data_IF_955249085486
#
_entry.id   IF_955249085486
#
_cell.length_a   1.000
_cell.length_b   1.000
_cell.length_c   1.000
_cell.angle_alpha   90.00
_cell.angle_beta   90.00
_cell.angle_gamma   90.00
#
_symmetry.space_group_name_H-M   'P 1'
#
loop_
_entity.id
_entity.type
_entity.pdbx_description
1 polymer ?
#
# COMPACT_ATOMS: atom_id res chain seq x y z
N UNK A 1 19.52 41.67 14.58
CA UNK A 1 19.96 40.54 14.70
C UNK A 1 19.26 39.40 15.06
N UNK A 2 19.06 38.61 14.10
CA UNK A 2 17.75 37.78 14.56
C UNK A 2 18.34 36.43 15.32
N UNK A 3 17.37 36.25 16.01
CA UNK A 3 18.13 35.76 17.48
C UNK A 3 17.90 33.94 16.81
N UNK A 4 18.78 33.60 17.16
CA UNK A 4 18.70 31.95 16.52
C UNK A 4 17.89 31.17 17.12
N UNK A 5 17.83 30.95 18.43
CA UNK A 5 16.76 30.46 19.08
C UNK A 5 15.44 30.30 18.76
N UNK A 6 15.12 31.73 18.66
CA UNK A 6 13.60 32.16 18.28
C UNK A 6 13.72 31.19 16.50
N UNK A 7 14.20 31.30 16.04
CA UNK A 7 14.61 30.87 14.25
C UNK A 7 14.23 29.63 14.69
N UNK A 8 15.11 28.90 15.48
CA UNK A 8 14.89 27.22 15.70
C UNK A 8 13.90 26.66 16.25
N UNK A 9 13.08 27.23 17.38
CA UNK A 9 11.52 27.10 17.83
C UNK A 9 10.69 27.72 16.81
N UNK A 10 10.77 28.62 15.67
CA UNK A 10 10.11 28.56 14.69
C UNK A 10 9.68 27.51 13.67
N UNK A 11 10.97 26.63 13.33
CA UNK A 11 11.53 25.78 12.69
C UNK A 11 10.57 24.27 13.01
N UNK A 12 11.11 24.30 14.50
CA UNK A 12 10.34 23.06 15.23
C UNK A 12 8.90 23.00 15.17
N UNK A 13 8.26 24.08 15.32
CA UNK A 13 6.92 23.97 15.36
C UNK A 13 6.66 23.42 13.87
N UNK A 14 7.01 24.28 13.19
CA UNK A 14 6.49 24.29 11.69
C UNK A 14 6.75 22.61 11.52
N UNK A 15 7.73 22.04 11.18
CA UNK A 15 8.39 20.54 11.22
C UNK A 15 7.26 19.96 12.32
N UNK A 16 7.07 20.07 13.12
CA UNK A 16 6.38 19.36 14.26
C UNK A 16 5.00 19.21 13.51
N UNK A 17 4.41 20.00 12.90
CA UNK A 17 2.94 20.69 12.37
C UNK A 17 3.07 19.37 11.30
N UNK A 18 3.88 19.87 10.63
CA UNK A 18 3.73 19.25 9.23
C UNK A 18 4.21 17.50 8.90
N UNK A 19 5.37 17.42 9.91
CA UNK A 19 5.79 16.09 9.93
C UNK A 19 4.89 15.10 10.58
N UNK A 20 3.95 15.18 11.56
CA UNK A 20 3.13 14.89 12.45
C UNK A 20 1.64 14.41 11.76
N UNK A 21 1.22 15.81 11.27
CA UNK A 21 -0.26 15.75 10.48
C UNK A 21 0.24 15.19 9.28
N UNK A 22 1.11 15.15 8.47
CA UNK A 22 0.82 14.61 7.34
C UNK A 22 1.62 13.25 7.16
N UNK A 23 2.77 12.87 8.51
CA UNK A 23 2.80 11.35 8.39
C UNK A 23 2.25 10.56 9.30
N UNK A 24 0.59 10.92 9.83
CA UNK A 24 -0.24 10.47 10.19
C UNK A 24 -1.29 10.38 8.99
N UNK A 25 -1.44 11.01 8.65
CA UNK A 25 -2.34 10.74 7.15
C UNK A 25 -2.18 9.81 6.01
N UNK A 26 -0.70 9.68 5.88
CA UNK A 26 0.57 8.84 4.95
C UNK A 26 0.01 7.49 5.59
N UNK A 27 0.16 7.71 6.75
CA UNK A 27 0.40 6.15 7.63
C UNK A 27 -0.94 5.38 7.87
N UNK A 28 -2.44 6.87 8.23
CA UNK A 28 -3.95 6.00 8.35
C UNK A 28 -4.10 5.50 6.79
N UNK A 29 -3.97 6.41 5.46
CA UNK A 29 -3.65 5.77 4.43
C UNK A 29 -3.23 4.34 4.32
N UNK A 30 -1.97 4.64 4.72
CA UNK A 30 -1.38 2.88 3.96
C UNK A 30 -1.40 1.74 4.96
N UNK A 31 -2.06 2.14 6.02
CA UNK A 31 -2.47 0.38 6.77
C UNK A 31 -4.06 0.32 6.61
N UNK A 32 -4.65 1.94 5.74
CA UNK A 32 -5.88 1.36 5.22
C UNK A 32 -5.58 0.69 3.69
N UNK A 33 -5.28 0.68 3.04
CA UNK A 33 -4.84 0.09 1.77
C UNK A 33 -4.29 -1.35 2.51
N UNK A 34 -3.47 -1.55 3.35
CA UNK A 34 -3.06 -2.95 3.81
C UNK A 34 -4.15 -3.76 4.35
N UNK A 35 -5.07 -3.00 5.06
CA UNK A 35 -6.24 -3.60 5.28
C UNK A 35 -7.00 -4.29 4.28
N UNK A 36 -7.38 -3.26 3.15
CA UNK A 36 -8.30 -4.05 2.25
C UNK A 36 -7.41 -4.95 1.26
N UNK A 37 -6.16 -4.50 0.90
CA UNK A 37 -5.39 -5.53 0.56
C UNK A 37 -5.27 -7.15 1.17
N UNK A 38 -5.45 -7.15 2.66
CA UNK A 38 -5.74 -8.43 3.07
C UNK A 38 -6.93 -9.15 2.70
N UNK A 39 -7.96 -8.34 2.24
CA UNK A 39 -9.37 -9.14 1.73
C UNK A 39 -9.40 -10.17 0.83
N UNK A 40 -7.99 -9.93 0.12
CA UNK A 40 -7.44 -10.88 -1.06
C UNK A 40 -7.10 -12.11 -0.90
N UNK A 41 -8.00 -13.16 -1.41
CA UNK A 41 -7.08 -14.34 -0.82
C UNK A 41 -6.47 -15.42 -1.98
N UNK A 42 -5.62 -15.76 -2.27
CA UNK A 42 -4.50 -16.52 -2.85
C UNK A 42 -5.64 -17.89 -3.56
N UNK A 43 -6.30 -18.08 -4.80
CA UNK A 43 -6.23 -19.51 -5.08
C UNK A 43 -5.97 -19.74 -5.90
N UNK A 44 -5.58 -21.31 -6.85
CA UNK A 44 -5.02 -21.85 -7.66
C UNK A 44 -6.08 -21.72 -9.08
N UNK A 45 -5.70 -21.20 -10.12
CA UNK A 45 -6.39 -21.69 -11.01
C UNK A 45 -5.83 -21.47 -11.90
N UNK A 46 -6.07 -21.94 -13.61
CA UNK A 46 -5.21 -22.16 -14.72
C UNK A 46 -6.13 -21.42 -15.82
N UNK A 47 -4.83 -21.34 -16.47
CA UNK A 47 -4.54 -20.18 -17.82
C UNK A 47 -5.73 -21.09 -18.90
N UNK A 48 -6.99 -20.15 -18.95
CA UNK A 48 -8.14 -21.02 -20.00
C UNK A 48 -7.82 -20.62 -21.33
N UNK A 49 -7.39 -19.35 -21.77
CA UNK A 49 -6.80 -18.81 -23.08
C UNK A 49 -6.48 -17.48 -22.94
N UNK A 50 -5.48 -17.80 -23.49
CA UNK A 50 -4.44 -16.31 -23.74
C UNK A 50 -4.68 -15.44 -25.66
N UNK A 51 -5.16 -14.22 -25.61
CA UNK A 51 -5.99 -13.30 -26.50
C UNK A 51 -4.92 -12.42 -26.23
N UNK A 52 -4.39 -12.18 -27.55
CA UNK A 52 -2.93 -10.66 -27.41
C UNK A 52 -2.72 -10.44 -25.97
N UNK A 53 -3.64 -9.18 -25.54
CA UNK A 53 -2.59 -8.72 -24.24
C UNK A 53 -3.87 -9.11 -23.24
N UNK A 54 -4.41 -9.91 -23.04
CA UNK A 54 -5.38 -10.41 -22.31
C UNK A 54 -5.02 -11.67 -21.74
N UNK A 55 -5.23 -12.53 -20.83
CA UNK A 55 -5.30 -13.37 -19.81
C UNK A 55 -6.41 -14.11 -19.60
N UNK A 56 -7.58 -14.79 -20.03
CA UNK A 56 -8.05 -15.41 -19.14
C UNK A 56 -8.19 -16.70 -18.55
N UNK A 57 -8.55 -16.69 -17.10
CA UNK A 57 -7.89 -17.64 -16.35
C UNK A 57 -9.58 -18.27 -15.41
N UNK A 58 -9.22 -19.08 -14.52
CA UNK A 58 -10.33 -20.24 -14.03
C UNK A 58 -9.82 -20.52 -12.86
N UNK A 59 -10.35 -20.40 -11.65
CA UNK A 59 -10.22 -20.91 -10.41
C UNK A 59 -11.11 -21.47 -9.41
N UNK A 60 -11.05 -21.83 -8.18
CA UNK A 60 -12.57 -22.31 -7.47
C UNK A 60 -12.08 -21.34 -6.35
N UNK A 61 -13.74 -20.38 -6.11
CA UNK A 61 -13.90 -19.91 -5.18
C UNK A 61 -13.67 -20.68 -3.71
N UNK A 62 -13.92 -20.14 -2.60
CA UNK A 62 -13.83 -20.63 -1.34
C UNK A 62 -15.42 -21.37 -1.28
N UNK A 63 -16.57 -20.61 -2.19
CA UNK A 63 -17.45 -21.79 -2.20
C UNK A 63 -17.67 -23.20 -2.69
N UNK A 64 -16.46 -23.13 -3.33
CA UNK A 64 -15.95 -24.73 -3.99
C UNK A 64 -16.97 -24.14 -5.86
N UNK A 65 -17.58 -22.93 -6.02
CA UNK A 65 -17.89 -22.85 -7.07
C UNK A 65 -16.56 -22.14 -8.61
N UNK A 66 -16.73 -22.63 -9.81
CA UNK A 66 -16.36 -22.16 -10.87
C UNK A 66 -16.14 -20.63 -10.73
N UNK A 67 -14.90 -19.78 -10.77
CA UNK A 67 -15.37 -18.68 -11.34
C UNK A 67 -13.90 -18.70 -12.78
N UNK A 68 -14.46 -17.97 -13.56
CA UNK A 68 -14.00 -17.10 -14.49
C UNK A 68 -13.62 -15.89 -14.66
N UNK A 69 -12.36 -14.85 -15.07
CA UNK A 69 -11.99 -13.34 -15.02
C UNK A 69 -11.16 -13.20 -16.43
N UNK A 70 -10.66 -12.12 -16.64
CA UNK A 70 -9.63 -11.82 -17.25
C UNK A 70 -8.81 -10.60 -17.03
N UNK A 71 -7.70 -10.88 -17.03
CA UNK A 71 -6.81 -9.65 -16.61
C UNK A 71 -5.67 -9.35 -17.77
N UNK A 72 -5.45 -8.49 -18.02
CA UNK A 72 -4.11 -7.77 -18.81
C UNK A 72 -3.14 -8.42 -18.94
N UNK A 73 -2.37 -9.12 -19.72
CA UNK A 73 -0.66 -9.82 -19.79
C UNK A 73 0.16 -8.55 -19.20
N UNK A 74 0.20 -9.28 -18.10
CA UNK A 74 1.87 -8.77 -17.62
C UNK A 74 2.98 -8.75 -18.61
N UNK A 75 3.94 -7.31 -18.93
CA UNK A 75 4.33 -7.03 -20.07
C UNK A 75 6.05 -8.56 -19.61
N UNK A 76 6.38 -9.44 -20.28
CA UNK A 76 7.40 -9.88 -19.89
C UNK A 76 7.17 -11.33 -19.71
N UNK A 77 6.00 -11.99 -19.21
CA UNK A 77 5.82 -13.00 -18.37
C UNK A 77 4.67 -13.44 -20.01
N UNK A 78 5.27 -14.75 -19.90
CA UNK A 78 4.73 -15.74 -21.72
C UNK A 78 3.39 -16.69 -20.51
N UNK A 79 2.18 -16.61 -20.87
CA UNK A 79 1.35 -18.15 -20.10
C UNK A 79 0.84 -18.22 -20.87
N UNK A 80 0.74 -19.72 -21.03
CA UNK A 80 0.37 -20.88 -21.98
C UNK A 80 -1.03 -21.45 -21.65
N UNK A 81 -1.80 -21.89 -22.60
CA UNK A 81 -3.34 -22.29 -21.60
C UNK A 81 -2.86 -23.82 -20.79
N UNK A 82 -3.00 -23.60 -19.90
CA UNK A 82 -3.24 -24.95 -18.84
C UNK A 82 -2.10 -24.41 -17.74
N UNK A 83 -1.40 -23.74 -17.93
CA UNK A 83 -0.05 -23.12 -16.97
C UNK A 83 -1.08 -22.48 -15.68
N UNK A 84 -0.64 -23.16 -14.32
CA UNK A 84 -0.99 -22.72 -12.82
C UNK A 84 -0.52 -21.94 -12.44
N UNK A 85 -1.67 -20.71 -12.34
CA UNK A 85 -1.16 -19.15 -12.08
C UNK A 85 -2.47 -19.29 -10.55
N UNK A 86 -1.52 -18.28 -9.84
CA UNK A 86 -2.14 -17.84 -8.52
C UNK A 86 -2.87 -16.47 -8.91
N UNK A 87 -4.72 -16.76 -8.52
CA UNK A 87 -5.66 -15.68 -8.52
C UNK A 87 -5.80 -15.15 -7.25
N UNK A 88 -5.90 -14.09 -6.90
CA UNK A 88 -6.22 -12.95 -5.74
C UNK A 88 -7.87 -12.79 -6.13
N UNK A 89 -8.56 -12.82 -5.27
CA UNK A 89 -10.17 -12.97 -5.51
C UNK A 89 -10.51 -12.72 -3.48
N UNK A 90 -11.26 -11.98 -3.67
CA UNK A 90 -12.11 -11.80 -2.42
C UNK A 90 -13.33 -12.45 -2.43
N UNK A 91 -13.53 -12.85 -1.45
CA UNK A 91 -14.76 -13.50 -0.66
C UNK A 91 -16.41 -12.77 -1.08
N UNK A 92 -16.10 -10.79 -0.73
CA UNK A 92 -16.94 -9.99 -1.66
C UNK A 92 -17.50 -9.76 -2.74
N UNK A 93 -16.53 -10.32 -3.81
CA UNK A 93 -16.88 -10.19 -4.71
C UNK A 93 -16.03 -11.60 -5.70
N UNK A 94 -16.66 -12.70 -5.61
CA UNK A 94 -15.86 -13.88 -5.61
C UNK A 94 -15.16 -13.99 -7.55
N UNK A 95 -16.19 -13.13 -8.35
CA UNK A 95 -16.10 -13.24 -9.65
C UNK A 95 -14.86 -12.58 -10.53
N UNK A 96 -14.67 -11.42 -9.45
CA UNK A 96 -13.39 -10.37 -10.05
C UNK A 96 -12.09 -10.87 -9.35
N UNK A 97 -11.30 -11.46 -9.90
CA UNK A 97 -10.25 -12.22 -9.89
C UNK A 97 -8.65 -11.11 -10.36
N UNK A 98 -7.63 -11.59 -10.04
CA UNK A 98 -6.69 -10.87 -10.51
C UNK A 98 -5.23 -11.62 -10.48
N UNK A 99 -4.28 -11.82 -11.44
CA UNK A 99 -3.13 -12.37 -11.15
C UNK A 99 -2.12 -11.59 -10.52
N UNK A 100 -2.04 -10.41 -10.31
CA UNK A 100 -1.50 -9.11 -9.69
C UNK A 100 -1.42 -9.34 -8.48
N UNK A 101 -0.39 -9.54 -7.85
CA UNK A 101 -0.27 -9.81 -6.14
C UNK A 101 -1.13 -8.45 -5.34
N UNK A 102 -1.87 -8.21 -4.52
CA UNK A 102 -2.11 -7.37 -4.15
C UNK A 102 -0.86 -6.71 -2.79
N UNK A 103 -0.03 -7.52 -2.16
CA UNK A 103 0.41 -7.28 -0.90
C UNK A 103 1.64 -6.32 -1.84
N UNK A 104 1.95 -5.61 -2.55
CA UNK A 104 2.79 -4.17 -2.57
C UNK A 104 1.63 -3.17 -2.47
N UNK A 105 0.57 -3.22 -2.16
CA UNK A 105 -0.37 -2.12 -1.52
C UNK A 105 0.29 -1.66 -0.26
N UNK A 106 0.64 -0.09 0.25
CA UNK A 106 0.76 0.54 0.76
C UNK A 106 2.24 0.36 1.62
N UNK A 107 3.07 -0.34 1.10
CA UNK A 107 4.41 0.14 1.72
C UNK A 107 5.31 1.22 1.55
N UNK A 108 5.06 1.98 0.36
CA UNK A 108 5.68 2.76 0.07
C UNK A 108 5.01 4.51 1.31
N UNK A 109 3.51 3.96 0.87
CA UNK A 109 2.40 5.08 1.96
C UNK A 109 3.19 5.19 3.51
N UNK A 110 3.52 3.91 3.87
CA UNK A 110 3.76 3.90 5.37
C UNK A 110 5.21 3.77 5.63
N UNK A 111 5.95 3.66 4.64
CA UNK A 111 7.63 4.48 4.94
C UNK A 111 7.68 5.98 4.90
N UNK A 112 7.29 6.52 4.14
CA UNK A 112 7.03 8.00 3.90
C UNK A 112 6.36 8.74 4.97
N UNK A 113 5.02 7.76 5.50
CA UNK A 113 4.32 8.34 6.87
C UNK A 113 5.73 8.19 7.87
N UNK A 114 5.99 6.79 8.47
CA UNK A 114 7.00 7.20 9.61
C UNK A 114 8.05 8.02 9.14
N UNK A 115 8.60 8.15 8.24
CA UNK A 115 9.81 9.06 7.92
C UNK A 115 9.44 10.40 8.29
N UNK A 116 8.27 10.95 7.52
CA UNK A 116 7.33 12.22 7.90
C UNK A 116 7.03 12.30 9.88
N UNK A 117 6.08 11.32 10.30
CA UNK A 117 5.95 11.48 11.32
C UNK A 117 7.24 11.20 12.73
N UNK A 118 8.10 10.35 12.09
CA UNK A 118 9.00 10.31 12.77
C UNK A 118 10.23 11.82 12.92
N UNK A 119 10.40 12.86 11.97
CA UNK A 119 11.04 13.72 11.63
C UNK A 119 9.91 14.67 12.95
N UNK A 120 8.85 14.58 12.79
CA UNK A 120 7.40 15.66 13.32
C UNK A 120 7.89 15.31 14.80
N UNK A 121 8.17 14.08 14.92
CA UNK A 121 8.03 13.46 16.49
C UNK A 121 9.56 14.12 17.20
N UNK A 122 10.75 13.74 16.67
CA UNK A 122 11.98 14.61 16.68
C UNK A 122 11.70 16.24 17.15
N UNK A 123 11.13 16.81 16.44
CA UNK A 123 10.97 18.33 15.92
C UNK A 123 10.28 18.74 17.38
N UNK A 124 9.01 17.96 17.58
CA UNK A 124 8.44 18.20 18.85
C UNK A 124 8.97 17.88 20.16
N UNK A 125 10.46 17.29 20.45
CA UNK A 125 10.86 16.57 21.83
C UNK A 125 12.18 17.83 21.22
N UNK A 126 12.79 18.84 20.23
CA UNK A 126 13.97 19.23 19.92
C UNK A 126 12.58 21.29 20.75
N UNK A 127 12.03 21.25 20.00
CA UNK A 127 11.11 22.53 20.58
C UNK A 127 10.54 22.36 22.23
N UNK A 128 10.23 21.40 22.60
CA UNK A 128 10.13 21.25 24.11
C UNK A 128 11.34 21.47 24.76
N UNK A 129 13.17 21.33 24.52
CA UNK A 129 13.99 21.37 25.02
C UNK A 129 14.74 22.40 24.79
N UNK A 130 14.18 22.94 23.30
CA UNK A 130 14.67 24.45 23.33
C UNK A 130 13.66 25.44 24.98
N UNK A 131 12.90 25.56 24.85
CA UNK A 131 12.11 26.05 25.88
C UNK A 131 12.76 25.90 27.37
N UNK A 132 13.58 25.01 27.25
CA UNK A 132 14.53 24.80 28.53
C UNK A 132 16.14 25.45 28.90
N UNK A 133 16.00 26.11 27.84
CA UNK A 133 17.48 26.82 26.95
C UNK A 133 17.08 28.52 26.82
N UNK A 134 16.30 28.74 26.70
CA UNK A 134 15.48 30.21 26.57
C UNK A 134 15.39 30.57 27.89
#
# INVERSE_FOLDING_TARGET
MTDPIAVLSTLAELLSWVGLVLGALFLIAGYTQRALARSWRPHDGAVVSVTDDVVSFRWFGTDGELHEGSDDREPGHVYEVGDAVTVFATERHPASGRIDSPEHGGKALRTVGWVLFGLGLVSVVSGVLLLFLE
#
